data_IF_010546325336
#
_entry.id   IF_010546325336
#
_cell.length_a   1.000
_cell.length_b   1.000
_cell.length_c   1.000
_cell.angle_alpha   90.00
_cell.angle_beta   90.00
_cell.angle_gamma   90.00
#
_symmetry.space_group_name_H-M   'P 1'
#
loop_
_entity.id
_entity.type
_entity.pdbx_description
1 polymer ?
#
# COMPACT_ATOMS: atom_id res chain seq x y z
N UNK A 1 -22.69 12.72 5.04
CA UNK A 1 -22.30 13.51 4.34
C UNK A 1 -22.23 12.89 2.87
N UNK A 2 -23.22 13.70 1.73
CA UNK A 2 -22.82 12.46 0.76
C UNK A 2 -22.16 12.56 -0.27
N UNK A 3 -21.12 13.36 -0.19
CA UNK A 3 -19.72 12.95 -0.83
C UNK A 3 -18.77 12.14 -0.06
N UNK A 4 -19.03 11.50 1.10
CA UNK A 4 -18.69 10.26 1.47
C UNK A 4 -18.91 8.68 0.70
N UNK A 5 -19.60 9.03 -0.11
CA UNK A 5 -20.19 8.39 -1.47
C UNK A 5 -19.57 7.91 -3.15
N UNK A 6 -19.04 9.38 -3.15
CA UNK A 6 -18.00 9.72 -4.68
C UNK A 6 -16.67 9.48 -4.31
N UNK A 7 -16.79 9.17 -5.35
CA UNK A 7 -14.81 9.24 -5.64
C UNK A 7 -14.45 10.13 -5.84
N UNK A 8 -13.23 10.64 -5.24
CA UNK A 8 -12.29 11.72 -4.78
C UNK A 8 -12.38 12.64 -6.18
N UNK A 9 -12.59 11.84 -7.36
CA UNK A 9 -12.76 12.82 -8.90
C UNK A 9 -14.55 13.71 -8.68
N UNK A 10 -15.03 13.11 -8.22
CA UNK A 10 -16.61 13.67 -8.33
C UNK A 10 -16.69 14.35 -7.11
N UNK A 11 -16.28 14.02 -5.97
CA UNK A 11 -16.08 15.17 -4.63
C UNK A 11 -15.61 16.51 -5.13
N UNK A 12 -14.45 16.48 -5.72
CA UNK A 12 -13.47 17.58 -6.20
C UNK A 12 -14.85 17.99 -6.90
N UNK A 13 -15.24 17.62 -7.74
CA UNK A 13 -16.00 18.09 -9.36
C UNK A 13 -16.92 18.75 -8.19
N UNK A 14 -17.24 18.34 -7.01
CA UNK A 14 -18.72 19.21 -6.70
C UNK A 14 -18.48 20.95 -6.18
N UNK A 15 -17.23 21.00 -6.32
CA UNK A 15 -16.86 22.55 -6.06
C UNK A 15 -16.72 23.53 -6.61
N UNK A 16 -17.01 22.71 -8.53
CA UNK A 16 -17.79 24.08 -9.62
C UNK A 16 -18.92 24.16 -9.45
N UNK A 17 -19.96 23.44 -8.78
CA UNK A 17 -21.49 23.33 -8.89
C UNK A 17 -22.17 24.97 -8.11
N UNK A 18 -21.18 25.05 -6.71
CA UNK A 18 -21.26 26.50 -6.49
C UNK A 18 -20.40 27.12 -5.24
N UNK A 19 -20.04 28.22 -4.80
CA UNK A 19 -19.63 28.95 -3.98
C UNK A 19 -19.71 28.00 -2.84
N UNK A 20 -20.55 27.67 -2.60
CA UNK A 20 -21.09 26.93 -1.62
C UNK A 20 -20.25 25.24 -1.06
N UNK A 21 -20.51 24.90 -2.31
CA UNK A 21 -19.60 22.92 -2.50
C UNK A 21 -18.20 23.29 -2.92
N UNK A 22 -17.48 24.73 -3.04
CA UNK A 22 -15.89 24.65 -3.39
C UNK A 22 -14.75 24.21 -2.14
N UNK A 23 -15.21 23.82 -1.30
CA UNK A 23 -14.36 23.51 0.00
C UNK A 23 -14.82 22.09 0.94
N UNK A 24 -16.15 21.92 0.64
CA UNK A 24 -16.54 20.55 1.41
C UNK A 24 -16.21 19.51 0.86
N UNK A 25 -15.64 19.05 0.23
CA UNK A 25 -14.50 18.35 -0.51
C UNK A 25 -13.47 17.90 0.10
N UNK A 26 -13.15 19.31 0.88
CA UNK A 26 -11.49 19.25 1.61
C UNK A 26 -11.64 18.41 2.88
N UNK A 27 -12.89 17.75 3.38
CA UNK A 27 -13.14 17.64 4.38
C UNK A 27 -13.51 15.97 4.56
N UNK A 28 -13.92 15.73 3.36
CA UNK A 28 -13.52 13.86 3.26
C UNK A 28 -12.84 13.16 3.67
N UNK A 29 -13.61 11.92 4.93
CA UNK A 29 -12.70 11.24 4.81
C UNK A 29 -11.89 10.19 4.41
N UNK A 30 -12.33 9.65 3.12
CA UNK A 30 -12.01 9.08 2.11
C UNK A 30 -11.43 9.10 0.66
N UNK A 31 -10.29 9.34 -0.02
CA UNK A 31 -9.29 9.72 -0.91
C UNK A 31 -9.34 8.44 -1.61
N UNK A 32 -9.81 8.19 -2.80
CA UNK A 32 -9.59 7.13 -3.89
C UNK A 32 -9.15 7.85 -5.18
N UNK A 33 -7.95 7.74 -5.64
CA UNK A 33 -6.82 8.26 -6.83
C UNK A 33 -7.08 6.61 -7.63
N UNK A 34 -7.70 6.73 -8.53
CA UNK A 34 -7.80 5.95 -9.60
C UNK A 34 -7.16 6.03 -10.65
N UNK A 35 -6.82 4.65 -11.27
CA UNK A 35 -5.83 5.30 -12.89
C UNK A 35 -6.47 5.45 -13.97
N UNK A 36 -5.85 6.74 -14.25
CA UNK A 36 -7.13 7.33 -15.47
C UNK A 36 -7.14 6.48 -16.67
N UNK A 37 -8.14 6.02 -16.98
CA UNK A 37 -8.30 5.01 -18.37
C UNK A 37 -7.94 5.69 -19.52
N UNK A 38 -7.02 6.52 -19.95
CA UNK A 38 -5.91 6.89 -20.98
C UNK A 38 -5.93 5.91 -21.54
N UNK A 39 -6.97 5.89 -22.52
CA UNK A 39 -7.05 4.81 -24.01
C UNK A 39 -6.22 5.87 -24.64
N UNK A 40 -5.28 5.09 -25.30
CA UNK A 40 -4.42 5.30 -26.42
C UNK A 40 -3.29 6.71 -26.24
N UNK A 41 -2.87 7.28 -25.08
CA UNK A 41 -1.82 8.36 -25.83
C UNK A 41 -0.67 7.84 -25.37
N UNK A 42 -0.02 7.76 -26.92
CA UNK A 42 1.24 7.39 -27.69
C UNK A 42 2.52 8.23 -27.40
N UNK A 43 2.28 9.25 -26.04
CA UNK A 43 3.34 10.29 -26.31
C UNK A 43 4.10 10.01 -24.66
N UNK A 44 5.10 9.59 -24.78
CA UNK A 44 6.21 10.03 -24.03
C UNK A 44 6.75 11.46 -23.86
N UNK A 45 5.89 12.26 -23.12
CA UNK A 45 5.70 13.12 -22.24
C UNK A 45 7.51 13.15 -21.41
N UNK A 46 8.41 14.31 -21.12
CA UNK A 46 9.21 14.41 -20.52
C UNK A 46 8.57 15.05 -19.42
N UNK A 47 7.71 15.37 -19.18
CA UNK A 47 6.59 16.44 -18.06
C UNK A 47 5.92 15.25 -17.03
N UNK A 48 6.32 15.99 -15.90
CA UNK A 48 4.92 15.99 -14.87
C UNK A 48 3.62 15.84 -15.46
N UNK A 49 3.10 14.30 -14.91
CA UNK A 49 2.02 14.15 -15.24
C UNK A 49 0.84 14.91 -14.99
N UNK A 50 -0.01 15.54 -16.07
CA UNK A 50 -1.07 15.92 -15.43
C UNK A 50 -2.02 15.47 -14.17
N UNK A 51 -2.32 14.17 -14.25
CA UNK A 51 -2.59 13.03 -12.99
C UNK A 51 -1.64 12.98 -11.52
N UNK A 52 -0.43 13.39 -11.75
CA UNK A 52 0.08 13.32 -10.61
C UNK A 52 0.39 14.65 -10.11
N UNK A 53 -0.12 15.76 -10.85
CA UNK A 53 0.36 17.25 -10.32
C UNK A 53 -1.32 17.39 -9.66
N UNK A 54 -2.39 17.04 -9.85
CA UNK A 54 -3.48 17.03 -9.77
C UNK A 54 -4.06 16.07 -8.27
N UNK A 55 -2.85 14.82 -8.31
CA UNK A 55 -3.21 13.97 -6.90
C UNK A 55 -2.83 14.56 -5.64
N UNK A 56 -1.23 15.47 -6.16
CA UNK A 56 -0.86 16.07 -5.32
C UNK A 56 -1.26 17.54 -4.93
N UNK A 57 -2.17 18.19 -5.53
CA UNK A 57 -3.00 19.44 -5.55
C UNK A 57 -3.72 19.15 -4.66
N UNK A 58 -4.83 17.59 -4.44
CA UNK A 58 -6.47 17.31 -3.84
C UNK A 58 -5.51 17.12 -2.60
N UNK A 59 -4.13 15.94 -2.38
CA UNK A 59 -3.56 16.08 -1.02
C UNK A 59 -3.33 16.85 -0.23
N UNK A 60 -2.33 18.31 -0.99
CA UNK A 60 -2.01 19.17 -0.26
C UNK A 60 -3.47 20.21 0.19
N UNK A 61 -4.45 20.05 -0.50
CA UNK A 61 -5.47 21.25 -0.26
C UNK A 61 -6.90 20.18 0.76
N UNK A 62 -6.78 19.12 0.52
CA UNK A 62 -7.02 18.18 1.97
C UNK A 62 -7.33 18.97 3.54
N UNK A 63 -8.06 19.02 3.88
CA UNK A 63 -8.09 19.41 5.50
C UNK A 63 -8.28 18.20 6.55
N UNK A 64 -7.34 18.54 7.61
CA UNK A 64 -7.37 17.86 8.66
C UNK A 64 -6.83 16.00 8.34
N UNK A 65 -7.38 15.38 8.95
CA UNK A 65 -7.24 13.67 9.03
C UNK A 65 -7.97 13.05 7.93
N UNK A 66 -7.02 12.37 7.29
CA UNK A 66 -7.77 10.95 6.08
C UNK A 66 -8.16 9.99 7.06
N UNK A 67 -9.24 9.38 7.09
CA UNK A 67 -9.48 7.92 7.38
C UNK A 67 -8.83 6.77 6.42
N UNK A 68 -8.96 6.69 4.73
CA UNK A 68 -8.54 5.65 3.93
C UNK A 68 -8.08 6.52 2.82
N UNK A 69 -7.01 6.35 2.65
CA UNK A 69 -6.35 6.90 1.19
C UNK A 69 -6.05 5.72 0.11
N UNK A 70 -6.74 5.77 -0.70
CA UNK A 70 -6.56 4.68 -2.32
C UNK A 70 -5.67 5.27 -2.70
N UNK A 71 -4.28 5.14 -3.49
CA UNK A 71 -3.51 5.64 -4.44
C UNK A 71 -3.08 4.37 -5.42
N UNK A 72 -4.07 4.66 -6.73
CA UNK A 72 -3.55 3.62 -8.08
C UNK A 72 -2.82 4.70 -8.79
N UNK A 73 -1.51 4.27 -9.43
CA UNK A 73 -0.71 4.64 -10.37
C UNK A 73 -0.32 3.91 -11.32
N UNK A 74 0.65 4.62 -12.53
CA UNK A 74 0.79 3.55 -12.68
C UNK A 74 2.94 4.19 -13.18
N UNK A 75 3.79 2.91 -13.35
CA UNK A 75 5.16 3.39 -13.13
C UNK A 75 5.71 4.27 -14.35
N UNK A 76 5.91 5.30 -13.97
CA UNK A 76 6.71 5.99 -15.32
C UNK A 76 7.81 6.84 -14.38
N UNK A 77 9.14 6.83 -14.93
CA UNK A 77 10.19 8.13 -14.41
C UNK A 77 10.51 8.88 -13.39
N UNK A 78 9.39 10.17 -13.91
CA UNK A 78 9.33 11.04 -12.42
C UNK A 78 8.84 10.79 -11.22
N UNK A 79 8.18 9.74 -11.37
CA UNK A 79 7.16 9.64 -9.93
C UNK A 79 7.90 8.86 -8.74
N UNK A 80 9.09 8.48 -9.24
CA UNK A 80 10.03 7.67 -7.66
C UNK A 80 10.21 8.86 -6.38
N UNK A 81 10.18 10.51 -6.83
CA UNK A 81 10.35 11.25 -6.13
C UNK A 81 8.85 11.84 -5.21
N UNK A 82 7.29 11.91 -6.37
CA UNK A 82 6.37 12.61 -6.00
C UNK A 82 5.79 11.56 -5.19
N UNK A 83 6.08 10.06 -5.25
CA UNK A 83 5.07 9.15 -4.96
C UNK A 83 5.75 9.43 -3.06
N UNK A 84 6.96 9.36 -2.60
CA UNK A 84 7.41 9.51 -1.59
C UNK A 84 6.51 10.92 -1.05
N UNK A 85 6.83 11.87 -1.63
CA UNK A 85 6.47 12.99 -0.99
C UNK A 85 4.35 12.55 -0.74
N UNK A 86 3.86 11.65 -1.48
CA UNK A 86 2.48 11.71 -1.27
C UNK A 86 2.40 10.66 0.00
N UNK A 87 3.53 9.60 0.03
CA UNK A 87 3.22 9.19 1.24
C UNK A 87 3.96 9.49 2.94
N UNK A 88 4.71 10.55 2.47
CA UNK A 88 5.06 11.42 3.51
C UNK A 88 3.57 12.23 4.01
N UNK A 89 3.26 13.32 3.13
CA UNK A 89 2.03 13.77 3.45
C UNK A 89 1.30 12.58 4.06
N UNK A 90 0.41 12.23 3.67
CA UNK A 90 -0.67 11.02 3.94
C UNK A 90 -0.02 10.38 5.03
N UNK A 91 1.05 10.15 5.71
CA UNK A 91 1.38 9.08 7.03
C UNK A 91 1.64 10.73 7.74
N UNK A 92 2.22 11.75 7.61
CA UNK A 92 2.85 13.01 8.71
C UNK A 92 2.09 13.90 8.17
N UNK A 93 1.55 13.63 7.58
CA UNK A 93 0.63 15.38 7.63
C UNK A 93 -0.86 15.41 7.96
N UNK A 94 -1.42 14.30 7.12
CA UNK A 94 -3.01 14.10 7.01
C UNK A 94 -2.95 12.57 8.17
N UNK A 95 -1.84 12.39 8.94
CA UNK A 95 -2.34 11.31 9.88
C UNK A 95 -3.52 10.08 9.30
N UNK A 96 -2.74 9.59 8.10
CA UNK A 96 -3.93 8.69 7.21
C UNK A 96 -3.82 7.20 8.43
N UNK A 97 -5.32 6.42 8.39
CA UNK A 97 -5.25 5.16 9.35
C UNK A 97 -5.05 3.89 8.17
N UNK A 98 -5.83 4.36 6.98
CA UNK A 98 -5.77 3.02 6.35
C UNK A 98 -5.08 3.70 4.73
N UNK A 99 -3.62 2.99 4.60
CA UNK A 99 -3.42 3.28 3.34
C UNK A 99 -3.13 2.52 2.35
N UNK A 100 -3.63 2.44 1.13
CA UNK A 100 -3.58 1.61 -0.15
C UNK A 100 -3.11 2.28 -1.05
N UNK A 101 -1.64 1.33 -1.69
CA UNK A 101 -0.81 1.52 -2.83
C UNK A 101 -0.90 0.41 -3.84
N UNK A 102 -1.47 1.17 -4.78
CA UNK A 102 -1.42 0.24 -5.73
C UNK A 102 -1.08 0.39 -7.53
N UNK A 103 0.47 -0.16 -7.28
CA UNK A 103 1.41 0.03 -8.59
C UNK A 103 0.31 -1.02 -9.82
N UNK A 104 0.32 -0.27 -11.01
CA UNK A 104 -0.09 -1.04 -12.31
C UNK A 104 1.79 -1.03 -13.18
N UNK A 105 2.13 -2.06 -13.23
CA UNK A 105 3.02 -1.86 -14.61
C UNK A 105 2.50 -1.37 -16.04
N UNK A 106 3.37 -0.84 -16.83
CA UNK A 106 3.01 -0.27 -17.81
C UNK A 106 3.79 -0.84 -18.74
N UNK A 107 3.50 -1.31 -20.46
CA UNK A 107 4.20 -2.34 -21.34
C UNK A 107 5.94 -1.14 -21.57
N UNK A 108 6.02 0.26 -21.00
CA UNK A 108 7.05 0.71 -20.62
C UNK A 108 8.27 0.36 -19.72
N UNK A 109 8.08 0.00 -18.65
CA UNK A 109 9.11 -0.32 -17.17
C UNK A 109 9.74 -1.34 -17.40
N UNK A 110 10.56 -0.61 -18.97
CA UNK A 110 11.59 -1.44 -19.30
C UNK A 110 12.97 -1.06 -18.41
N UNK A 111 13.23 -0.21 -17.53
CA UNK A 111 14.62 0.10 -16.76
C UNK A 111 14.67 -0.76 -16.08
N UNK A 112 13.85 -1.76 -15.30
CA UNK A 112 14.60 -2.40 -14.69
C UNK A 112 14.91 -2.33 -12.86
N UNK A 113 14.09 -0.77 -12.70
CA UNK A 113 14.59 -0.18 -11.48
C UNK A 113 13.43 -0.28 -10.91
N UNK A 114 14.14 -1.15 -9.78
CA UNK A 114 13.08 -1.16 -8.46
C UNK A 114 12.81 0.12 -8.15
N UNK A 115 11.45 0.83 -7.60
CA UNK A 115 11.46 1.76 -6.77
C UNK A 115 11.83 1.56 -5.16
N UNK A 116 12.17 1.70 -4.34
CA UNK A 116 12.72 2.04 -2.89
C UNK A 116 11.68 2.95 -2.05
N UNK A 117 11.28 2.39 -1.03
CA UNK A 117 10.65 3.26 -0.02
C UNK A 117 11.83 4.05 0.54
N UNK A 118 11.29 4.66 1.10
CA UNK A 118 12.94 5.28 2.20
C UNK A 118 12.42 4.31 3.50
N UNK A 119 13.43 4.56 4.57
CA UNK A 119 12.97 3.81 5.72
C UNK A 119 12.40 4.70 6.85
N UNK A 120 11.67 3.90 7.41
CA UNK A 120 10.37 4.37 8.10
C UNK A 120 9.05 4.69 7.51
N UNK A 121 8.85 4.70 6.08
CA UNK A 121 7.81 5.16 5.41
C UNK A 121 6.42 4.82 5.97
N UNK A 122 6.75 3.96 6.58
CA UNK A 122 5.03 3.61 7.32
C UNK A 122 4.80 3.36 8.60
N UNK A 123 6.08 3.68 9.14
CA UNK A 123 6.04 3.93 10.24
C UNK A 123 5.26 5.31 11.45
N UNK A 124 3.99 5.10 11.40
CA UNK A 124 3.32 6.82 11.99
C UNK A 124 2.46 6.02 13.04
N UNK A 125 2.09 6.36 14.16
CA UNK A 125 1.20 6.14 15.50
C UNK A 125 -0.36 6.16 15.03
N UNK A 126 -0.67 6.85 13.59
CA UNK A 126 -1.89 6.95 13.28
C UNK A 126 -2.46 5.58 12.48
N UNK A 127 -1.02 5.46 11.72
CA UNK A 127 -1.59 4.15 10.66
C UNK A 127 -1.51 2.36 10.94
N UNK A 128 -2.89 2.26 10.48
CA UNK A 128 -3.23 1.41 11.19
C UNK A 128 -3.49 -0.38 10.25
N UNK A 129 -3.92 0.66 9.00
CA UNK A 129 -3.54 -0.67 7.77
C UNK A 129 -2.91 0.12 6.80
N UNK A 130 -2.35 -1.23 6.10
CA UNK A 130 -1.63 -1.02 5.04
C UNK A 130 -1.59 -2.43 3.91
N UNK A 131 -1.75 -1.83 2.97
CA UNK A 131 -1.53 -2.48 1.27
C UNK A 131 -1.20 -1.94 0.79
N UNK A 132 -0.38 -3.16 -0.14
CA UNK A 132 0.33 -2.35 -1.06
C UNK A 132 0.57 -3.72 -2.04
N UNK A 133 0.47 -3.33 -3.76
CA UNK A 133 0.38 -4.19 -4.43
C UNK A 133 1.30 -3.48 -5.61
N UNK A 134 1.83 -4.77 -6.07
CA UNK A 134 2.91 -4.69 -7.03
C UNK A 134 4.42 -4.03 -6.82
N UNK A 135 4.79 -4.57 -5.60
CA UNK A 135 6.37 -3.87 -5.33
C UNK A 135 7.61 -4.84 -5.44
N UNK A 136 8.60 -4.43 -5.09
CA UNK A 136 9.96 -5.25 -4.78
C UNK A 136 10.27 -4.69 -4.29
N UNK A 137 10.54 -5.59 -2.53
CA UNK A 137 11.53 -4.94 -1.73
C UNK A 137 12.50 -5.61 -1.72
N UNK A 138 13.65 -5.08 -1.44
CA UNK A 138 15.10 -5.34 -0.82
C UNK A 138 15.30 -5.37 0.85
N UNK A 139 14.37 -4.71 1.23
CA UNK A 139 14.80 -4.71 2.68
C UNK A 139 13.53 -4.48 3.56
N UNK A 140 13.07 -4.33 5.01
CA UNK A 140 11.86 -4.09 5.41
C UNK A 140 12.28 -3.12 6.32
N UNK A 141 13.52 -2.19 5.64
CA UNK A 141 13.31 -0.56 6.83
C UNK A 141 12.24 0.53 6.40
N UNK A 142 11.35 0.15 5.15
CA UNK A 142 9.75 0.56 5.31
C UNK A 142 8.73 0.41 6.36
N UNK A 143 9.27 -0.24 6.53
CA UNK A 143 8.33 -1.45 8.13
C UNK A 143 8.91 -1.14 9.77
N UNK A 144 10.24 -0.46 9.87
CA UNK A 144 10.82 -0.48 10.85
C UNK A 144 9.74 0.35 11.92
N UNK A 145 9.94 0.07 13.18
CA UNK A 145 9.20 0.76 14.16
C UNK A 145 7.28 0.35 13.70
N UNK A 146 7.08 -0.49 13.07
CA UNK A 146 5.28 0.08 12.80
C UNK A 146 4.46 -0.78 13.98
N UNK A 147 4.49 -0.24 14.91
CA UNK A 147 3.92 -1.08 16.05
C UNK A 147 2.33 -0.79 16.13
N UNK A 148 1.71 0.40 15.08
CA UNK A 148 0.22 0.62 15.22
C UNK A 148 -0.35 -0.29 14.26
N UNK A 149 0.45 -0.84 13.12
CA UNK A 149 -0.25 -1.83 12.40
C UNK A 149 -0.64 -2.82 12.63
N UNK A 150 -2.03 -2.95 12.72
CA UNK A 150 -3.39 -3.79 12.57
C UNK A 150 -3.26 -4.96 11.55
N UNK A 151 -3.58 -4.84 10.42
CA UNK A 151 -3.44 -4.84 9.38
C UNK A 151 -2.17 -4.29 8.17
N UNK A 152 -1.93 -5.60 7.82
CA UNK A 152 -1.14 -5.70 6.85
C UNK A 152 -1.34 -6.59 5.20
N UNK A 153 -1.63 -5.80 4.62
CA UNK A 153 -1.73 -6.77 3.08
C UNK A 153 -0.81 -6.87 1.92
N UNK A 154 -0.52 -7.70 1.43
CA UNK A 154 0.97 -7.34 0.52
C UNK A 154 0.25 -8.38 -0.86
N UNK A 155 0.04 -7.93 -1.88
CA UNK A 155 -0.13 -7.91 -2.90
C UNK A 155 0.92 -8.16 -4.15
N UNK A 156 1.15 -9.38 -4.56
CA UNK A 156 1.97 -9.11 -5.73
C UNK A 156 3.25 -8.57 -5.54
N UNK A 157 3.59 -9.06 -4.51
CA UNK A 157 5.08 -8.24 -3.94
C UNK A 157 6.25 -9.66 -4.21
N UNK A 158 7.66 -8.92 -5.04
CA UNK A 158 8.43 -9.72 -5.02
C UNK A 158 9.54 -9.21 -3.92
N UNK A 159 10.29 -10.47 -3.13
CA UNK A 159 11.89 -9.99 -2.96
C UNK A 159 12.84 -11.02 -2.88
N UNK A 160 13.77 -10.32 -2.78
CA UNK A 160 14.85 -11.61 -2.94
C UNK A 160 15.05 -12.71 -2.26
N UNK A 161 14.60 -12.94 -0.53
CA UNK A 161 14.91 -13.31 0.13
C UNK A 161 13.67 -13.43 1.17
N UNK A 162 13.25 -14.30 2.02
CA UNK A 162 12.12 -14.42 2.90
C UNK A 162 12.09 -13.62 4.11
N UNK A 163 13.49 -13.36 4.39
CA UNK A 163 13.98 -13.23 5.92
C UNK A 163 13.92 -11.14 5.92
N UNK A 164 13.16 -10.97 4.68
CA UNK A 164 12.77 -9.31 4.22
C UNK A 164 11.24 -9.41 5.02
N UNK A 165 10.26 -10.28 4.89
CA UNK A 165 9.09 -10.90 5.03
C UNK A 165 9.13 -11.15 6.81
N UNK A 166 10.14 -11.91 7.14
CA UNK A 166 9.88 -12.75 8.38
C UNK A 166 10.49 -11.08 9.35
N UNK A 167 11.54 -10.11 8.66
CA UNK A 167 11.31 -9.06 9.89
C UNK A 167 10.78 -7.63 9.73
N UNK A 168 9.78 -8.01 8.60
CA UNK A 168 8.85 -6.77 8.35
C UNK A 168 7.38 -7.32 9.29
N UNK A 169 7.27 -8.40 9.14
CA UNK A 169 6.44 -9.45 10.38
C UNK A 169 6.71 -8.87 11.78
N UNK A 170 8.15 -9.25 12.14
CA UNK A 170 8.20 -8.89 13.73
C UNK A 170 8.42 -7.47 13.62
N UNK A 171 8.65 -6.43 12.92
CA UNK A 171 8.22 -5.01 12.84
C UNK A 171 6.70 -4.45 13.03
N UNK A 172 5.88 -5.60 13.47
CA UNK A 172 4.65 -5.09 13.56
C UNK A 172 3.87 -6.26 14.64
N UNK A 173 4.65 -5.77 15.84
CA UNK A 173 3.78 -6.50 17.16
C UNK A 173 2.37 -6.43 17.26
N UNK A 174 1.79 -5.35 16.55
CA UNK A 174 0.14 -5.45 16.83
C UNK A 174 -1.05 -5.99 15.67
N UNK A 175 0.18 -6.40 14.63
CA UNK A 175 -0.70 -7.19 13.77
C UNK A 175 -2.23 -8.29 13.77
N UNK A 176 -2.83 -7.98 13.47
CA UNK A 176 -4.54 -8.59 13.75
C UNK A 176 -4.76 -9.43 12.69
N UNK A 177 -4.02 -8.55 11.51
CA UNK A 177 -4.57 -9.27 10.07
C UNK A 177 -3.19 -9.74 9.01
N UNK A 178 -3.33 -10.41 8.06
CA UNK A 178 -2.22 -10.65 7.27
C UNK A 178 -2.29 -11.37 6.21
N UNK A 179 -2.30 -10.74 4.90
CA UNK A 179 -2.61 -11.11 3.66
C UNK A 179 -1.08 -11.26 3.12
N UNK A 180 -1.09 -12.38 2.76
CA UNK A 180 0.56 -12.24 1.63
C UNK A 180 0.37 -12.96 0.57
N UNK A 181 0.12 -12.36 -0.22
CA UNK A 181 0.68 -13.22 -1.92
C UNK A 181 1.53 -12.70 -2.52
N UNK A 182 3.36 -13.72 -2.08
CA UNK A 182 4.67 -13.05 -1.77
C UNK A 182 5.07 -13.51 -3.14
N UNK A 183 6.28 -13.82 -3.62
CA UNK A 183 7.56 -14.30 -4.17
C UNK A 183 8.47 -14.05 -3.93
N UNK A 184 9.66 -14.85 -3.95
CA UNK A 184 10.72 -15.23 -3.57
C UNK A 184 11.66 -15.70 -4.76
N UNK A 185 12.38 -14.87 -5.45
CA UNK A 185 13.47 -15.13 -6.71
C UNK A 185 14.82 -15.86 -6.17
N UNK A 186 15.10 -15.78 -5.59
CA UNK A 186 16.66 -16.08 -4.99
C UNK A 186 17.15 -17.30 -3.91
N UNK A 187 15.21 -17.39 -3.03
CA UNK A 187 15.24 -18.61 -1.91
C UNK A 187 16.21 -19.84 -2.10
N UNK A 188 17.16 -20.25 -1.70
CA UNK A 188 18.01 -21.52 -1.07
C UNK A 188 17.16 -21.40 0.27
N UNK A 189 16.33 -20.60 1.03
CA UNK A 189 16.72 -20.35 2.62
C UNK A 189 15.23 -20.83 3.39
N UNK A 190 15.17 -20.72 4.50
CA UNK A 190 14.28 -21.00 5.17
C UNK A 190 12.93 -20.70 5.41
N UNK A 191 12.50 -21.23 6.53
CA UNK A 191 10.63 -21.02 6.17
C UNK A 191 10.32 -19.48 6.47
N UNK A 192 9.34 -19.58 5.76
CA UNK A 192 8.60 -18.15 6.00
C UNK A 192 7.76 -18.34 7.90
N UNK A 193 8.77 -17.39 8.70
CA UNK A 193 8.01 -17.14 10.27
C UNK A 193 7.21 -16.24 10.25
N UNK A 194 6.48 -16.64 11.20
CA UNK A 194 5.18 -15.96 11.66
C UNK A 194 5.12 -15.80 12.94
N UNK A 195 5.47 -15.32 13.85
CA UNK A 195 5.67 -14.97 15.44
C UNK A 195 4.66 -13.90 15.52
N UNK A 196 3.38 -14.04 15.89
CA UNK A 196 2.47 -13.19 16.36
C UNK A 196 1.16 -13.73 16.93
N UNK A 197 1.62 -13.15 18.43
CA UNK A 197 0.68 -13.56 19.02
C UNK A 197 -0.80 -13.17 19.52
N UNK A 198 -0.96 -11.98 18.49
CA UNK A 198 -2.27 -11.49 18.28
C UNK A 198 -2.98 -11.36 16.63
N UNK A 199 -2.45 -12.29 16.09
CA UNK A 199 -2.55 -12.34 14.74
C UNK A 199 -4.31 -13.22 14.76
N UNK A 200 -5.46 -12.71 14.51
CA UNK A 200 -6.55 -13.28 13.96
C UNK A 200 -6.82 -13.86 12.59
N UNK A 201 -6.21 -13.21 11.89
CA UNK A 201 -6.51 -13.88 10.33
C UNK A 201 -5.16 -14.10 9.76
N UNK A 202 -4.70 -15.10 9.29
CA UNK A 202 -3.53 -15.46 8.41
C UNK A 202 -4.28 -15.93 7.03
N UNK A 203 -3.72 -14.74 5.79
CA UNK A 203 -4.35 -15.52 4.34
C UNK A 203 -2.67 -15.68 3.70
N UNK A 204 -1.92 -16.60 3.27
CA UNK A 204 -1.08 -16.87 2.58
C UNK A 204 -1.03 -17.60 0.96
N UNK A 205 -0.77 -16.99 -0.02
CA UNK A 205 -0.87 -17.51 -1.15
C UNK A 205 0.72 -17.35 -1.85
N UNK A 206 1.01 -18.45 -2.22
CA UNK A 206 2.92 -18.41 -2.56
C UNK A 206 2.59 -18.54 -3.76
N UNK A 207 3.71 -17.56 -4.76
CA UNK A 207 3.85 -18.44 -6.36
C UNK A 207 5.18 -18.79 -6.66
N UNK A 208 6.21 -18.73 -5.64
CA UNK A 208 7.49 -19.89 -5.85
C UNK A 208 7.77 -20.12 -4.63
N UNK A 209 8.74 -21.10 -4.88
CA UNK A 209 9.89 -21.91 -3.77
C UNK A 209 10.27 -20.59 -2.54
N UNK A 210 9.19 -21.09 -1.50
CA UNK A 210 9.95 -20.77 -0.18
C UNK A 210 10.07 -22.32 0.36
N UNK A 211 10.79 -22.64 1.37
CA UNK A 211 11.47 -23.53 1.82
C UNK A 211 10.51 -24.04 3.26
N UNK A 212 9.34 -23.40 3.43
CA UNK A 212 8.54 -23.69 4.46
C UNK A 212 7.84 -22.71 5.36
N UNK A 213 7.18 -23.29 5.89
CA UNK A 213 6.18 -22.31 7.00
C UNK A 213 6.15 -22.68 8.25
N UNK A 214 6.57 -21.91 9.15
CA UNK A 214 6.24 -21.69 10.44
C UNK A 214 5.86 -20.91 11.23
N UNK A 215 4.75 -21.32 11.57
CA UNK A 215 3.34 -20.34 12.35
C UNK A 215 3.56 -20.55 14.02
N UNK A 216 4.35 -19.68 14.69
CA UNK A 216 3.77 -19.86 16.12
C UNK A 216 2.50 -18.74 16.49
N UNK A 217 1.52 -19.35 16.60
CA UNK A 217 0.44 -18.43 17.67
C UNK A 217 -0.03 -19.20 18.66
N UNK A 218 -0.20 -18.55 19.57
CA UNK A 218 -0.73 -19.09 21.00
C UNK A 218 -2.11 -19.36 20.78
N UNK A 219 -2.76 -18.97 19.47
CA UNK A 219 -4.74 -19.47 19.32
C UNK A 219 -4.83 -20.27 18.23
N UNK A 220 -3.64 -20.87 17.62
CA UNK A 220 -3.30 -21.90 16.12
C UNK A 220 -4.39 -23.15 16.48
N UNK A 221 -5.47 -23.39 16.06
CA UNK A 221 -5.71 -24.29 16.22
C UNK A 221 -5.75 -24.37 14.10
N UNK A 222 -4.42 -24.59 13.75
CA UNK A 222 -4.64 -24.67 11.83
C UNK A 222 -4.28 -26.22 12.04
N UNK A 223 -5.24 -26.69 11.13
CA UNK A 223 -4.93 -28.18 10.20
C UNK A 223 -3.65 -27.62 9.48
N UNK A 224 -2.56 -28.44 9.21
CA UNK A 224 -1.28 -28.72 8.13
C UNK A 224 -2.05 -28.82 7.33
N UNK A 225 -2.37 -27.58 6.12
CA UNK A 225 -1.65 -28.53 4.39
C UNK A 225 -2.22 -26.81 3.69
N UNK A 226 -1.06 -26.56 3.17
CA UNK A 226 -0.85 -25.09 2.12
C UNK A 226 -2.00 -25.65 0.83
N UNK A 227 -2.74 -24.70 0.62
CA UNK A 227 -3.41 -24.12 -0.42
C UNK A 227 -5.04 -24.24 -0.26
N UNK A 228 -5.21 -22.78 -0.26
CA UNK A 228 -6.90 -22.37 -0.40
C UNK A 228 -6.87 -22.32 1.16
N UNK A 229 -7.46 -21.22 1.92
CA UNK A 229 -7.93 -20.86 3.11
C UNK A 229 -8.77 -19.45 2.65
N UNK A 230 -9.91 -19.34 2.47
CA UNK A 230 -11.25 -17.94 2.14
C UNK A 230 -11.72 -18.37 3.09
N UNK A 231 -12.01 -17.34 4.20
CA UNK A 231 -12.82 -17.39 5.11
C UNK A 231 -13.91 -15.71 4.45
N UNK A 232 -15.26 -16.47 4.80
CA UNK A 232 -16.35 -15.31 4.34
C UNK A 232 -16.17 -14.23 5.07
#
# INVERSE_FOLDING_TARGET
MILSRLCTKEAVGTSVVSKRWEHVWKQVSHLVFDKPKTINSTELHDGSNPDDTLITKVINNHQGHIENCVINYSSSQGLKGILNTWIHSLTSVKHTKVLTLIRHFDCWDRTGKVFEFPSNSFSHPSLMSLSLRSYTFRSSRPFRNCSNLRTVKLYSINATKVEVFNTLISSCPSLEVLVLYITCTHDIGGPLKIENNKLKLLHLLFMDNIGGLQVSSTKSKYPRHPKYLFWE
#
